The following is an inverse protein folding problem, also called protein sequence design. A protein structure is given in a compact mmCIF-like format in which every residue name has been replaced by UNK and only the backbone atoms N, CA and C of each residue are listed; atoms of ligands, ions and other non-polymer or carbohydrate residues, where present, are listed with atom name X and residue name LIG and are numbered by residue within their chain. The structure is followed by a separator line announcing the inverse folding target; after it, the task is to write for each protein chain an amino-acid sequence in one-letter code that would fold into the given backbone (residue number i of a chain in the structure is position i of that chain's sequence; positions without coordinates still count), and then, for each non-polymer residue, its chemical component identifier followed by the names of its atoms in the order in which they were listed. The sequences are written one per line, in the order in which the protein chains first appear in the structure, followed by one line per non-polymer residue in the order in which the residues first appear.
data_IF_736792005688
#
_entry.id   IF_736792005688
#
_cell.length_a   1.000
_cell.length_b   1.000
_cell.length_c   1.000
_cell.angle_alpha   90.00
_cell.angle_beta   90.00
_cell.angle_gamma   90.00
#
_symmetry.space_group_name_H-M   'P 1'
#
loop_
_entity.id
_entity.type
_entity.pdbx_description
1 polymer ?
#
# COMPACT_ATOMS: atom_id res chain seq x y z
N UNK A 1 28.99 35.12 -60.45
CA UNK A 1 29.76 33.72 -59.48
C UNK A 1 29.91 33.99 -58.30
N UNK A 2 29.80 34.76 -58.08
CA UNK A 2 30.37 34.84 -56.31
C UNK A 2 28.89 34.75 -55.73
N UNK A 3 28.01 35.20 -55.88
CA UNK A 3 27.04 35.04 -54.79
C UNK A 3 26.21 33.54 -54.65
N UNK A 4 26.50 32.49 -55.33
CA UNK A 4 25.97 31.48 -54.99
C UNK A 4 26.66 30.73 -54.41
N UNK A 5 27.92 31.11 -54.13
CA UNK A 5 29.26 30.20 -53.25
C UNK A 5 29.19 30.61 -52.08
N UNK A 6 28.71 31.88 -51.59
CA UNK A 6 28.21 32.48 -50.35
C UNK A 6 26.73 31.94 -49.95
N UNK A 7 25.83 31.25 -50.89
CA UNK A 7 24.80 30.90 -49.89
C UNK A 7 24.78 29.13 -49.60
N UNK A 8 25.75 28.77 -50.08
CA UNK A 8 26.21 27.29 -49.99
C UNK A 8 26.97 27.13 -48.63
N UNK A 9 27.56 28.31 -47.76
CA UNK A 9 28.22 27.40 -46.85
C UNK A 9 27.81 28.49 -45.47
N UNK A 10 26.64 29.36 -45.16
CA UNK A 10 25.76 29.49 -44.26
C UNK A 10 24.49 27.92 -44.33
N UNK A 11 24.37 27.41 -45.03
CA UNK A 11 23.49 26.41 -44.49
C UNK A 11 23.94 25.52 -44.25
N UNK A 12 25.14 24.94 -43.96
CA UNK A 12 26.31 23.95 -43.89
C UNK A 12 26.44 24.22 -42.17
N UNK A 13 26.23 25.88 -41.63
CA UNK A 13 26.53 25.90 -40.67
C UNK A 13 24.97 25.87 -39.12
N UNK A 14 24.19 25.83 -40.30
CA UNK A 14 22.71 25.78 -38.94
C UNK A 14 22.54 24.32 -39.09
N UNK A 15 22.97 23.26 -39.42
CA UNK A 15 22.67 22.15 -39.64
C UNK A 15 23.49 21.35 -38.56
N UNK A 16 24.59 21.89 -38.07
CA UNK A 16 25.38 21.48 -37.07
C UNK A 16 25.06 21.47 -35.58
N UNK A 17 24.33 22.69 -35.12
CA UNK A 17 23.67 23.08 -33.74
C UNK A 17 22.05 22.48 -33.55
N UNK A 18 22.06 21.48 -34.28
CA UNK A 18 20.80 20.83 -33.37
C UNK A 18 20.98 19.09 -33.09
N UNK A 19 21.70 18.85 -32.83
CA UNK A 19 22.26 17.76 -32.36
C UNK A 19 22.92 17.61 -31.60
N UNK A 20 23.04 18.77 -30.64
CA UNK A 20 24.19 18.81 -29.13
C UNK A 20 23.01 19.04 -28.09
N UNK A 21 21.56 19.30 -28.20
CA UNK A 21 20.06 19.36 -27.77
C UNK A 21 19.57 17.71 -27.44
N UNK A 22 19.92 16.77 -27.76
CA UNK A 22 19.74 15.55 -27.13
C UNK A 22 20.90 14.92 -26.30
N UNK A 23 21.53 15.51 -26.06
CA UNK A 23 22.60 14.91 -25.05
C UNK A 23 23.13 15.01 -23.40
N UNK A 24 21.91 15.95 -23.19
CA UNK A 24 21.84 16.44 -21.47
C UNK A 24 20.51 16.13 -21.12
N UNK A 25 19.47 14.93 -21.61
CA UNK A 25 18.98 14.42 -20.62
C UNK A 25 19.57 12.59 -20.44
N UNK A 26 20.38 12.47 -19.37
CA UNK A 26 20.84 11.55 -18.54
C UNK A 26 19.80 11.94 -17.46
N UNK A 27 18.01 12.20 -17.26
CA UNK A 27 17.44 11.76 -16.57
C UNK A 27 17.98 10.54 -16.18
N UNK A 28 18.94 10.32 -14.93
CA UNK A 28 19.00 9.93 -13.49
C UNK A 28 17.48 9.38 -13.22
N UNK A 29 16.83 8.85 -13.58
CA UNK A 29 15.50 7.83 -13.05
C UNK A 29 15.89 7.48 -12.10
N UNK A 30 15.91 8.31 -10.67
CA UNK A 30 16.10 8.10 -9.65
C UNK A 30 14.76 7.63 -9.08
N UNK A 31 14.35 6.85 -8.95
CA UNK A 31 12.84 6.03 -9.19
C UNK A 31 12.28 6.56 -7.27
N UNK A 32 11.88 7.50 -7.47
CA UNK A 32 11.06 8.27 -6.42
C UNK A 32 10.75 7.05 -5.76
N UNK A 33 11.03 7.27 -4.65
CA UNK A 33 10.75 6.18 -3.29
C UNK A 33 9.03 6.76 -2.98
N UNK A 34 8.67 5.05 -2.20
CA UNK A 34 7.20 5.33 -2.25
C UNK A 34 6.79 6.20 -1.15
N UNK A 35 7.55 6.38 -0.07
CA UNK A 35 7.93 7.28 0.69
C UNK A 35 7.44 9.24 0.17
N UNK A 36 8.68 9.15 -1.02
CA UNK A 36 8.38 10.43 -1.29
C UNK A 36 7.11 10.92 -2.42
N UNK A 37 7.01 9.94 -2.87
CA UNK A 37 5.47 9.99 -3.38
C UNK A 37 4.37 10.23 -2.26
N UNK A 38 4.33 9.49 -1.28
CA UNK A 38 2.99 9.79 -0.24
C UNK A 38 3.35 11.25 -0.17
N UNK A 39 4.40 11.79 0.54
CA UNK A 39 4.64 12.99 0.95
C UNK A 39 3.76 14.38 -0.33
N UNK A 40 4.82 13.83 -1.56
CA UNK A 40 4.27 14.45 -2.70
C UNK A 40 2.83 15.25 -3.04
N UNK A 41 2.33 13.60 -3.35
CA UNK A 41 0.80 13.69 -2.99
C UNK A 41 0.36 14.48 -1.80
N UNK A 42 0.74 14.08 -0.83
CA UNK A 42 0.08 14.95 0.85
C UNK A 42 -1.01 14.26 1.21
N UNK A 43 -0.80 12.67 0.69
CA UNK A 43 -2.32 11.92 1.03
C UNK A 43 -1.52 10.68 1.53
N UNK A 44 -1.79 9.85 2.36
CA UNK A 44 -1.60 7.97 2.63
C UNK A 44 -3.14 8.08 2.22
N UNK A 45 -3.01 6.68 1.95
CA UNK A 45 -4.07 5.68 0.85
C UNK A 45 -4.01 4.83 2.16
N UNK A 46 -4.83 4.30 2.87
CA UNK A 46 -4.90 3.16 4.18
C UNK A 46 -5.49 2.54 3.38
N UNK A 47 -5.60 1.08 2.70
CA UNK A 47 -6.66 -0.10 2.54
C UNK A 47 -6.92 -1.00 3.93
N UNK A 48 -8.13 -0.81 4.41
CA UNK A 48 -9.03 -1.48 5.78
C UNK A 48 -10.42 -2.15 4.97
N UNK A 49 -10.12 -3.57 5.87
CA UNK A 49 -11.49 -4.07 6.30
C UNK A 49 -12.33 -3.49 6.80
N UNK A 50 -13.61 -2.78 7.38
CA UNK A 50 -14.12 -2.66 7.97
C UNK A 50 -15.59 -3.41 9.14
N UNK A 51 -14.57 -4.64 9.43
CA UNK A 51 -16.16 -5.42 9.82
C UNK A 51 -15.27 -6.81 10.90
N UNK A 52 -13.91 -5.94 11.71
CA UNK A 52 -13.23 -6.51 12.52
C UNK A 52 -13.08 -5.69 13.98
N UNK A 53 -13.84 -5.80 14.99
CA UNK A 53 -13.88 -4.59 15.86
C UNK A 53 -12.97 -5.72 16.58
N UNK A 54 -11.77 -5.04 17.24
CA UNK A 54 -11.70 -3.22 17.69
C UNK A 54 -11.06 -2.53 17.25
N UNK A 55 -9.88 -3.44 16.15
CA UNK A 55 -9.16 -3.12 15.19
C UNK A 55 -9.85 -2.21 14.03
N UNK A 56 -10.53 -2.46 13.15
CA UNK A 56 -11.27 -2.04 12.39
C UNK A 56 -12.89 -2.19 11.61
N UNK A 57 -13.62 -1.00 12.00
CA UNK A 57 -14.71 -1.39 11.97
C UNK A 57 -16.26 0.05 11.93
N UNK A 58 -16.91 -0.59 11.31
CA UNK A 58 -18.03 0.33 11.07
C UNK A 58 -19.08 1.00 12.26
N UNK A 59 -18.99 2.24 12.53
CA UNK A 59 -19.29 2.78 13.67
C UNK A 59 -20.44 4.30 13.46
N UNK A 60 -21.60 4.55 13.83
CA UNK A 60 -22.00 5.53 13.63
C UNK A 60 -21.36 6.93 14.80
N UNK A 61 -20.73 7.61 14.01
CA UNK A 61 -20.29 8.72 15.08
C UNK A 61 -20.56 10.40 14.65
N UNK A 62 -21.10 11.04 15.87
CA UNK A 62 -21.86 11.80 15.52
C UNK A 62 -23.31 12.05 14.34
N UNK A 63 -23.96 11.02 14.27
CA UNK A 63 -24.86 10.40 13.21
C UNK A 63 -24.56 10.28 11.74
N UNK A 64 -22.96 10.09 11.57
CA UNK A 64 -22.51 9.25 10.52
C UNK A 64 -22.04 8.08 10.83
N UNK A 65 -21.84 7.14 9.46
CA UNK A 65 -21.23 5.77 9.05
C UNK A 65 -19.37 6.11 9.05
N UNK A 66 -18.94 6.19 9.65
CA UNK A 66 -17.33 6.07 9.75
C UNK A 66 -16.74 4.94 10.10
N UNK A 67 -15.55 4.31 9.88
CA UNK A 67 -14.71 3.56 10.05
C UNK A 67 -13.75 4.24 10.87
N UNK A 68 -13.98 3.35 12.28
CA UNK A 68 -12.87 3.68 13.41
C UNK A 68 -12.53 2.52 13.83
N UNK A 69 -11.22 2.76 15.03
CA UNK A 69 -11.02 1.03 15.71
C UNK A 69 -9.14 1.45 15.46
N UNK A 70 -8.74 0.60 16.47
CA UNK A 70 -7.34 0.92 17.03
C UNK A 70 -6.33 1.19 15.55
N UNK A 71 -6.67 0.48 14.46
CA UNK A 71 -5.84 0.54 13.14
C UNK A 71 -6.24 1.44 12.41
N UNK A 72 -7.40 2.38 12.68
CA UNK A 72 -7.59 3.73 12.06
C UNK A 72 -6.50 4.68 12.98
N UNK A 73 -6.87 4.49 14.25
CA UNK A 73 -5.70 5.28 15.11
C UNK A 73 -4.80 5.46 14.59
N UNK A 74 -4.29 3.98 14.20
CA UNK A 74 -2.48 3.73 13.81
C UNK A 74 -2.35 4.27 12.50
N UNK A 75 -3.23 4.16 11.47
CA UNK A 75 -2.99 4.66 10.03
C UNK A 75 -2.85 6.55 10.30
N UNK A 76 -4.10 6.90 11.44
CA UNK A 76 -3.81 8.43 11.74
C UNK A 76 -2.59 8.93 11.94
N UNK A 77 -2.09 8.44 12.86
CA UNK A 77 -0.73 8.78 13.77
C UNK A 77 0.09 8.68 12.85
N UNK A 78 0.27 7.70 11.58
CA UNK A 78 1.22 7.34 11.03
C UNK A 78 1.33 8.69 9.90
N UNK A 79 0.23 8.99 9.49
CA UNK A 79 -0.16 10.07 8.14
C UNK A 79 -0.19 11.47 8.88
N UNK A 80 -0.05 11.98 10.38
CA UNK A 80 0.72 12.88 11.52
C UNK A 80 1.61 12.78 10.94
N UNK A 81 2.59 11.71 11.42
CA UNK A 81 4.17 11.63 11.53
C UNK A 81 4.52 12.18 10.05
N UNK A 82 4.17 11.79 9.06
CA UNK A 82 4.72 11.80 7.62
C UNK A 82 4.01 12.88 7.29
N UNK A 83 3.14 13.98 8.07
CA UNK A 83 2.67 15.15 7.76
C UNK A 83 1.66 15.02 6.12
N UNK A 84 1.05 14.22 6.07
CA UNK A 84 0.17 13.89 5.40
C UNK A 84 -1.28 14.28 5.64
N UNK A 85 -2.39 13.99 5.09
CA UNK A 85 -3.61 13.81 5.38
C UNK A 85 -3.79 12.04 5.15
N UNK A 86 -4.81 11.21 6.03
CA UNK A 86 -5.26 9.97 5.91
C UNK A 86 -6.67 9.95 5.00
N UNK A 87 -6.44 9.11 4.34
CA UNK A 87 -7.45 8.45 3.35
C UNK A 87 -7.59 7.21 3.49
N UNK A 88 -8.80 6.40 4.54
CA UNK A 88 -9.12 5.75 4.19
C UNK A 88 -10.01 4.88 3.26
N UNK A 89 -9.20 4.26 2.75
CA UNK A 89 -10.35 3.21 1.79
C UNK A 89 -10.45 1.66 2.30
N UNK A 90 -11.90 1.92 2.85
CA UNK A 90 -12.31 0.71 2.86
C UNK A 90 -13.13 -0.29 2.08
N UNK A 91 -12.98 -1.30 1.99
CA UNK A 91 -12.96 -2.89 0.97
C UNK A 91 -13.13 -4.15 1.88
N UNK A 92 -13.45 -5.15 0.81
CA UNK A 92 -13.68 -6.33 1.37
C UNK A 92 -12.37 -6.88 1.67
N UNK A 93 -12.26 -7.76 2.85
CA UNK A 93 -10.60 -8.19 2.88
C UNK A 93 -9.93 -9.32 1.94
N UNK A 94 -10.54 -9.76 0.96
CA UNK A 94 -9.52 -10.35 -0.31
C UNK A 94 -9.60 -9.24 -1.40
N UNK A 95 -9.74 -8.19 -1.17
CA UNK A 95 -9.32 -6.93 -1.84
C UNK A 95 -8.65 -6.13 -1.22
N UNK A 96 -8.18 -5.89 0.06
CA UNK A 96 -7.04 -5.54 0.61
C UNK A 96 -5.49 -4.88 0.03
N UNK A 97 -5.00 -6.76 0.14
CA UNK A 97 -3.65 -6.60 -0.65
C UNK A 97 -3.72 -6.36 -2.22
N UNK A 98 -4.55 -6.81 -3.01
CA UNK A 98 -4.79 -6.38 -4.16
C UNK A 98 -4.52 -5.12 -4.30
N UNK A 99 -5.21 -3.77 -3.25
CA UNK A 99 -5.82 -2.85 -3.60
C UNK A 99 -4.00 -2.24 -3.44
N UNK A 100 -3.15 -2.67 -2.74
CA UNK A 100 -1.75 -2.17 -2.45
C UNK A 100 -0.86 -3.02 -3.60
N UNK A 101 -1.04 -4.17 -4.29
CA UNK A 101 -0.62 -4.42 -5.32
C UNK A 101 -0.26 -3.49 -6.25
N UNK A 102 -1.75 -3.06 -6.76
CA UNK A 102 -2.36 -2.25 -7.71
C UNK A 102 -2.25 -1.03 -7.73
N UNK A 103 -1.12 -0.70 -6.17
CA UNK A 103 -1.21 0.85 -6.26
C UNK A 103 -2.11 1.75 -5.96
N UNK A 104 -3.30 1.26 -5.81
CA UNK A 104 -4.66 1.66 -5.61
C UNK A 104 -4.52 2.47 -4.31
N UNK A 105 -3.73 1.97 -2.82
CA UNK A 105 -3.84 1.85 -1.64
C UNK A 105 -1.86 2.01 -1.56
N UNK A 106 -1.63 3.14 -0.59
CA UNK A 106 0.11 3.18 -0.68
C UNK A 106 0.31 1.78 0.52
N UNK A 107 -0.94 1.29 1.52
CA UNK A 107 -0.38 0.66 2.68
C UNK A 107 -1.82 -0.17 3.00
N UNK A 108 -1.64 -1.12 3.65
CA UNK A 108 -2.64 -2.03 4.30
C UNK A 108 -2.40 -2.21 5.79
N UNK A 109 -3.62 -2.13 6.33
CA UNK A 109 -3.86 -1.98 7.44
C UNK A 109 -5.01 -2.48 8.14
N UNK A 110 -5.22 -4.13 8.75
CA UNK A 110 -6.16 -5.00 8.50
C UNK A 110 -6.36 -6.16 9.19
N UNK A 111 -5.65 -6.00 9.86
CA UNK A 111 -5.17 -6.96 11.08
C UNK A 111 -4.59 -8.02 10.83
N UNK A 112 -3.52 -7.63 9.78
CA UNK A 112 -2.83 -8.77 8.37
C UNK A 112 -1.96 -9.33 9.50
N UNK A 113 -2.36 -10.93 9.40
CA UNK A 113 -0.94 -11.48 10.07
C UNK A 113 0.15 -11.83 8.78
N UNK A 114 1.37 -11.72 9.71
CA UNK A 114 2.62 -11.98 8.84
C UNK A 114 2.53 -13.49 8.40
N UNK A 115 2.82 -13.40 6.65
CA UNK A 115 3.60 -15.50 6.24
C UNK A 115 4.55 -14.93 5.33
N UNK A 116 5.01 -16.20 5.44
CA UNK A 116 5.99 -16.05 3.93
C UNK A 116 5.96 -16.02 3.16
N UNK A 117 4.54 -16.91 2.67
CA UNK A 117 4.11 -16.55 1.20
C UNK A 117 3.79 -14.85 0.68
N UNK A 118 2.97 -14.43 2.08
CA UNK A 118 2.46 -12.81 1.72
C UNK A 118 4.09 -11.90 1.94
N UNK A 119 5.09 -12.62 2.57
CA UNK A 119 6.30 -11.68 2.63
C UNK A 119 7.35 -11.43 0.79
N UNK A 120 6.75 -12.84 0.41
CA UNK A 120 7.63 -12.80 -0.85
C UNK A 120 6.74 -11.72 -1.30
N UNK A 121 5.70 -11.00 -1.79
CA UNK A 121 5.01 -10.03 -2.55
C UNK A 121 5.10 -8.59 -1.92
N UNK A 122 5.28 -8.59 -0.30
CA UNK A 122 4.81 -7.33 0.28
C UNK A 122 5.77 -7.07 1.25
N UNK A 123 6.10 -5.51 1.78
CA UNK A 123 7.02 -5.52 2.62
C UNK A 123 6.18 -5.50 3.96
N UNK A 124 6.29 -6.12 5.06
CA UNK A 124 5.83 -6.05 6.36
C UNK A 124 6.55 -5.33 7.48
N UNK A 125 5.94 -4.15 8.30
CA UNK A 125 6.28 -3.76 9.46
C UNK A 125 6.70 -4.86 10.65
N UNK A 126 7.27 -4.02 11.33
CA UNK A 126 7.06 -4.62 12.98
C UNK A 126 5.76 -5.22 13.84
N UNK A 127 5.33 -6.31 14.12
CA UNK A 127 4.75 -6.81 14.82
C UNK A 127 3.21 -5.98 15.64
N UNK A 128 2.28 -4.72 15.22
CA UNK A 128 2.32 -3.99 16.56
C UNK A 128 0.79 -4.33 17.50
N UNK A 129 0.45 -5.70 16.90
CA UNK A 129 -0.35 -6.61 18.23
C UNK A 129 0.08 -7.85 18.01
N UNK A 130 -0.83 -8.52 19.19
CA UNK A 130 -0.24 -9.74 18.93
C UNK A 130 -1.09 -10.69 19.87
N UNK A 131 -1.68 -11.62 18.89
CA UNK A 131 -2.87 -12.35 18.62
C UNK A 131 -2.50 -14.18 19.42
N UNK A 132 -3.12 -14.51 20.22
CA UNK A 132 -3.50 -16.43 19.94
C UNK A 132 -4.63 -16.69 19.62
N UNK A 133 -4.44 -17.39 18.21
CA UNK A 133 -5.59 -18.34 17.68
C UNK A 133 -6.07 -19.56 18.82
N UNK A 134 -7.21 -18.74 18.85
CA UNK A 134 -7.74 -20.20 19.56
C UNK A 134 -9.13 -21.12 18.66
N UNK A 135 -9.45 -22.26 19.17
CA UNK A 135 -10.37 -22.82 18.79
C UNK A 135 -11.78 -23.01 19.80
N UNK A 136 -12.79 -22.59 19.22
CA UNK A 136 -14.31 -22.84 19.81
C UNK A 136 -15.05 -23.96 19.84
N UNK A 137 -15.19 -24.85 20.49
CA UNK A 137 -15.58 -26.28 20.63
C UNK A 137 -16.97 -26.32 21.77
N UNK A 138 -17.74 -27.11 21.39
CA UNK A 138 -18.64 -27.34 22.33
C UNK A 138 -18.34 -27.94 23.24
N UNK A 139 -18.68 -27.42 24.49
CA UNK A 139 -18.51 -27.77 26.17
C UNK A 139 -18.08 -29.32 26.18
N UNK A 140 -19.07 -30.23 25.57
CA UNK A 140 -19.16 -31.33 25.41
C UNK A 140 -18.06 -32.77 24.70
N UNK A 141 -17.81 -31.59 23.77
CA UNK A 141 -16.53 -32.01 23.04
C UNK A 141 -15.15 -32.19 23.88
N UNK A 142 -15.17 -30.90 25.23
CA UNK A 142 -13.61 -30.57 25.54
C UNK A 142 -12.81 -31.52 26.70
N UNK A 143 -13.26 -32.11 26.85
CA UNK A 143 -12.45 -33.97 27.16
C UNK A 143 -11.58 -34.43 26.17
N UNK A 144 -12.43 -34.64 24.61
CA UNK A 144 -11.96 -34.93 23.41
C UNK A 144 -10.99 -34.50 22.48
N UNK A 145 -11.58 -33.09 22.34
CA UNK A 145 -10.90 -31.90 21.38
C UNK A 145 -9.34 -31.44 22.59
N UNK A 146 -8.78 -31.93 22.72
CA UNK A 146 -7.69 -31.24 23.82
C UNK A 146 -6.77 -30.76 23.00
N UNK A 147 -6.15 -31.55 22.16
CA UNK A 147 -5.23 -30.48 20.96
C UNK A 147 -5.59 -30.43 19.48
N UNK A 148 -4.78 -29.73 18.62
CA UNK A 148 -4.71 -29.17 17.20
C UNK A 148 -5.45 -30.76 16.56
N UNK A 149 -4.11 -31.66 16.76
CA UNK A 149 -3.98 -33.30 16.37
C UNK A 149 -5.94 -33.58 16.52
N UNK A 150 -6.16 -33.46 17.52
CA UNK A 150 -7.74 -34.18 17.99
C UNK A 150 -8.53 -33.45 16.90
N UNK A 151 -8.68 -32.36 16.06
CA UNK A 151 -9.17 -32.29 15.33
C UNK A 151 -9.40 -32.58 13.74
N UNK A 152 -7.76 -33.54 13.03
CA UNK A 152 -7.33 -33.92 12.13
C UNK A 152 -9.01 -35.02 11.60
N UNK A 153 -9.30 -34.36 10.38
CA UNK A 153 -10.40 -34.69 9.58
C UNK A 153 -11.52 -34.49 10.50
N UNK A 154 -11.69 -33.49 10.97
CA UNK A 154 -13.43 -32.63 11.31
C UNK A 154 -13.59 -31.50 10.76
N UNK A 155 -15.02 -31.45 10.35
CA UNK A 155 -15.22 -29.99 9.57
C UNK A 155 -14.89 -29.05 10.85
N UNK A 156 -14.06 -27.76 10.56
CA UNK A 156 -14.39 -26.27 11.22
C UNK A 156 -15.12 -25.79 10.18
N UNK A 157 -15.79 -24.85 11.41
CA UNK A 157 -16.52 -23.56 10.78
C UNK A 157 -15.64 -22.20 10.98
#
# INVERSE_FOLDING_TARGET
MKLKKMLTLAATFVATLSLAACSASSSSDSSQSTLEKIKEKGTLVVATSPDYAPFEFQALVDGKNEVVGADIMLAQKIADELGVKLEVSAMSFDNVLSSVQNGKADIAIAGLSYSDERAKVFDFSESYYQIADVLLIKKDDASTLTSIDAISGKNLA
#
